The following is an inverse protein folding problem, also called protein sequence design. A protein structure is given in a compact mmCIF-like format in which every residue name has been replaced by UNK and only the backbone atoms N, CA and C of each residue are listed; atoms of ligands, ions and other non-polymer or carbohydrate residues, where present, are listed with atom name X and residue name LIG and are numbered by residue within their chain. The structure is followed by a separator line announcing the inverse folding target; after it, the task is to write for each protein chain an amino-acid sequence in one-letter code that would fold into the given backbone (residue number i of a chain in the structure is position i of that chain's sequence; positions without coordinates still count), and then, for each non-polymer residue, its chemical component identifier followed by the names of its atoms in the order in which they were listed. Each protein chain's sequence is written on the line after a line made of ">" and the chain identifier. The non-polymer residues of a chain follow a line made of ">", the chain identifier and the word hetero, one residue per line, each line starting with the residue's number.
data_IF_976997315789
#
_entry.id   IF_976997315789
#
_cell.length_a   1.000
_cell.length_b   1.000
_cell.length_c   1.000
_cell.angle_alpha   90.00
_cell.angle_beta   90.00
_cell.angle_gamma   90.00
#
_symmetry.space_group_name_H-M   'P 1'
#
loop_
_entity.id
_entity.type
_entity.pdbx_description
1 polymer ?
#
# COMPACT_ATOMS: atom_id res chain seq x y z
N UNK A 1 7.54 11.15 19.38
CA UNK A 1 7.44 9.92 18.53
C UNK A 1 5.95 8.95 17.80
N UNK A 2 5.17 9.59 19.42
CA UNK A 2 3.79 9.28 19.37
C UNK A 2 2.99 10.01 17.77
N UNK A 3 3.32 11.24 17.02
CA UNK A 3 2.65 11.80 15.87
C UNK A 3 2.94 10.07 14.84
N UNK A 4 4.31 10.43 14.50
CA UNK A 4 4.55 9.28 13.68
C UNK A 4 4.01 8.11 13.42
N UNK A 5 3.91 7.57 14.51
CA UNK A 5 3.27 5.91 14.91
C UNK A 5 1.70 6.13 14.56
N UNK A 6 0.90 7.54 15.02
CA UNK A 6 -0.23 7.77 14.72
C UNK A 6 -0.38 7.65 13.17
N UNK A 7 0.25 8.61 12.84
CA UNK A 7 0.47 8.61 11.17
C UNK A 7 0.23 7.09 10.33
N UNK A 8 1.39 6.83 10.60
CA UNK A 8 1.56 5.25 10.23
C UNK A 8 0.75 4.20 10.54
N UNK A 9 0.11 4.44 11.47
CA UNK A 9 -1.15 3.76 11.86
C UNK A 9 -2.75 4.29 11.16
N UNK A 10 -2.56 5.48 11.27
CA UNK A 10 -3.88 6.08 10.14
C UNK A 10 -3.45 5.67 8.81
N UNK A 11 -2.91 5.57 8.01
CA UNK A 11 -1.87 5.35 6.94
C UNK A 11 -2.58 3.87 6.30
N UNK A 12 -2.27 3.10 7.52
CA UNK A 12 -2.24 1.60 7.55
C UNK A 12 -3.84 1.35 7.18
N UNK A 13 -4.60 2.04 8.11
CA UNK A 13 -6.02 1.82 8.26
C UNK A 13 -6.48 2.68 6.88
N UNK A 14 -6.21 3.12 6.08
CA UNK A 14 -6.46 3.42 4.92
C UNK A 14 -6.28 2.67 3.82
N UNK A 15 -4.93 2.06 3.61
CA UNK A 15 -4.15 1.22 2.84
C UNK A 15 -5.19 -0.38 3.11
N UNK A 16 -5.64 -0.58 4.13
CA UNK A 16 -6.89 -1.74 4.37
C UNK A 16 -8.13 -1.47 3.70
N UNK A 17 -8.43 -0.47 3.88
CA UNK A 17 -10.08 -0.02 3.12
C UNK A 17 -9.52 0.02 2.24
N UNK A 18 -8.96 0.78 1.16
CA UNK A 18 -8.49 0.67 -0.08
C UNK A 18 -8.61 -0.96 -0.76
N UNK A 19 -7.60 -1.22 0.25
CA UNK A 19 -6.91 -2.99 -0.29
C UNK A 19 -8.95 -3.94 -0.39
N UNK A 20 -9.67 -3.91 0.39
CA UNK A 20 -10.84 -4.62 1.26
C UNK A 20 -11.57 -4.18 -0.28
N UNK A 21 -11.66 -2.78 -0.50
CA UNK A 21 -12.94 -2.08 -1.63
C UNK A 21 -12.36 -2.80 -2.57
N UNK A 22 -11.14 -2.47 -3.27
CA UNK A 22 -10.85 -3.18 -4.54
C UNK A 22 -10.78 -4.42 -4.59
N UNK A 23 -10.55 -5.50 -3.36
CA UNK A 23 -11.01 -6.72 -3.73
C UNK A 23 -12.30 -7.48 -4.10
N UNK A 24 -13.21 -6.24 -2.91
CA UNK A 24 -14.95 -6.51 -3.37
C UNK A 24 -15.23 -6.07 -4.66
N UNK A 25 -14.42 -4.99 -5.38
CA UNK A 25 -14.77 -4.87 -6.62
C UNK A 25 -14.26 -5.73 -7.79
N UNK A 26 -12.91 -6.10 -8.03
CA UNK A 26 -12.92 -7.47 -8.27
C UNK A 26 -12.94 -8.73 -8.38
N UNK A 27 -13.80 -8.57 -7.28
CA UNK A 27 -15.01 -9.95 -7.37
C UNK A 27 -16.30 -9.71 -7.92
N UNK A 28 -16.49 -8.36 -8.19
CA UNK A 28 -18.02 -7.90 -8.96
C UNK A 28 -18.17 -8.31 -10.01
N UNK A 29 -19.17 -9.48 -10.42
CA UNK A 29 -19.42 -10.06 -11.61
C UNK A 29 -20.11 -9.27 -11.81
N UNK A 30 -20.99 -8.29 -12.09
CA UNK A 30 -21.56 -6.99 -12.62
C UNK A 30 -20.74 -5.98 -12.95
N UNK A 31 -19.60 -6.10 -12.71
CA UNK A 31 -18.64 -5.04 -13.51
C UNK A 31 -17.90 -5.64 -14.93
N UNK A 32 -17.29 -5.07 -15.90
CA UNK A 32 -16.77 -5.07 -16.87
C UNK A 32 -15.51 -5.99 -16.34
N UNK A 33 -14.88 -6.73 -17.57
CA UNK A 33 -13.49 -7.49 -17.07
C UNK A 33 -12.70 -6.39 -16.53
N UNK A 34 -11.97 -5.33 -17.34
CA UNK A 34 -11.56 -4.69 -17.51
C UNK A 34 -11.20 -3.72 -15.93
N UNK A 35 -12.92 -3.46 -15.85
CA UNK A 35 -12.84 -2.49 -14.42
C UNK A 35 -12.70 -3.47 -13.03
N UNK A 36 -12.37 -4.95 -13.24
CA UNK A 36 -12.28 -6.03 -12.64
C UNK A 36 -10.89 -6.11 -12.04
N UNK A 37 -9.98 -5.87 -13.40
CA UNK A 37 -8.32 -6.34 -13.78
C UNK A 37 -7.56 -4.96 -13.06
N UNK A 38 -8.47 -3.85 -13.28
CA UNK A 38 -7.90 -2.80 -12.61
C UNK A 38 -8.01 -2.55 -11.01
N UNK A 39 -9.11 -2.86 -10.45
CA UNK A 39 -9.30 -3.24 -9.18
C UNK A 39 -8.09 -4.43 -8.38
N UNK A 40 -7.73 -5.64 -9.69
CA UNK A 40 -7.23 -6.16 -8.64
C UNK A 40 -5.67 -5.59 -9.19
N UNK A 41 -5.34 -4.85 -10.19
CA UNK A 41 -4.05 -4.01 -9.92
C UNK A 41 -3.79 -3.07 -8.71
N UNK A 42 -4.96 -2.42 -8.66
CA UNK A 42 -5.08 -1.28 -7.25
C UNK A 42 -5.21 -1.85 -5.73
N UNK A 43 -5.54 -3.26 -5.72
CA UNK A 43 -5.55 -4.17 -4.78
C UNK A 43 -3.81 -4.51 -4.45
N UNK A 44 -3.59 -5.01 -5.49
CA UNK A 44 -2.10 -5.36 -5.41
C UNK A 44 -0.63 -4.14 -4.92
N UNK A 45 -1.49 -2.96 -5.40
CA UNK A 45 -0.45 -2.19 -4.71
C UNK A 45 -0.63 -1.44 -3.44
N UNK A 46 -2.06 -1.17 -3.15
CA UNK A 46 -2.70 -1.57 -1.60
C UNK A 46 -2.03 -2.43 -0.55
N UNK A 47 -1.48 -3.22 -1.38
CA UNK A 47 -1.00 -4.56 -0.69
C UNK A 47 0.43 -4.41 -0.52
N UNK A 48 0.89 -3.92 -1.60
CA UNK A 48 2.59 -3.53 -1.53
C UNK A 48 2.62 -2.18 -0.26
N UNK A 49 2.15 -1.27 -0.49
CA UNK A 49 2.12 -0.11 0.92
C UNK A 49 1.74 -0.93 2.11
N UNK A 50 1.32 -1.99 2.60
CA UNK A 50 0.89 -2.21 3.78
C UNK A 50 2.11 -3.00 4.14
N UNK A 51 2.75 -3.54 2.96
CA UNK A 51 4.19 -4.30 3.41
C UNK A 51 5.41 -3.42 3.73
N UNK A 52 5.07 -2.06 2.68
CA UNK A 52 5.95 -0.75 3.27
C UNK A 52 5.43 0.02 4.69
N UNK A 53 4.81 -0.05 5.01
CA UNK A 53 4.31 0.62 6.27
C UNK A 53 4.58 -0.50 7.62
N UNK A 54 4.37 -2.24 7.11
CA UNK A 54 4.17 -2.64 7.89
C UNK A 54 6.32 -3.08 8.38
N UNK A 55 6.50 -2.59 7.33
CA UNK A 55 8.68 -2.43 7.39
C UNK A 55 8.63 -1.11 8.58
N UNK A 56 7.73 -0.22 8.66
CA UNK A 56 8.40 0.81 9.26
C UNK A 56 8.38 0.70 11.02
N UNK A 57 9.14 0.54 11.57
CA UNK A 57 9.37 0.41 13.04
C UNK A 57 9.28 1.66 13.44
N UNK A 58 9.05 1.83 15.23
CA UNK A 58 9.23 3.24 15.45
C UNK A 58 10.84 3.59 15.69
N UNK A 59 11.51 2.41 15.49
CA UNK A 59 13.33 2.89 15.87
C UNK A 59 14.09 1.94 14.65
N UNK A 60 13.47 2.88 13.29
CA UNK A 60 14.12 2.80 11.92
C UNK A 60 16.02 3.45 12.05
N UNK A 61 16.58 2.59 12.00
CA UNK A 61 17.96 3.05 11.87
C UNK A 61 18.35 3.42 10.50
N UNK A 62 19.07 4.67 10.34
CA UNK A 62 19.82 4.96 8.85
C UNK A 62 19.38 3.84 7.91
N UNK A 63 19.90 2.75 7.85
CA UNK A 63 19.86 1.16 7.41
C UNK A 63 18.15 1.01 6.74
N UNK A 64 17.38 0.82 7.56
CA UNK A 64 16.26 0.36 7.38
C UNK A 64 15.31 1.70 6.50
N UNK A 65 15.89 2.87 7.13
CA UNK A 65 15.21 3.82 6.12
C UNK A 65 15.77 3.78 4.64
N UNK A 66 17.00 3.85 4.47
CA UNK A 66 17.42 3.78 3.14
C UNK A 66 16.75 2.86 2.34
N UNK A 67 16.56 1.20 2.66
CA UNK A 67 16.25 0.22 2.12
C UNK A 67 14.32 0.85 2.14
N UNK A 68 13.93 1.38 2.75
CA UNK A 68 12.29 1.66 2.66
C UNK A 68 12.34 2.84 1.43
N UNK A 69 13.04 3.60 1.60
CA UNK A 69 12.99 4.68 0.59
C UNK A 69 13.61 4.03 -0.95
N UNK A 70 14.19 2.85 -1.05
CA UNK A 70 14.95 2.54 -2.13
C UNK A 70 13.48 1.64 -2.98
N UNK A 71 12.94 1.17 -1.97
CA UNK A 71 10.97 0.24 -2.33
C UNK A 71 10.32 1.38 -2.48
N UNK A 72 9.94 2.49 -1.77
CA UNK A 72 9.25 3.77 -2.24
C UNK A 72 9.60 3.77 -3.62
N UNK A 73 11.11 4.41 -4.17
CA UNK A 73 11.15 5.06 -5.34
C UNK A 73 11.36 3.98 -6.35
N UNK A 74 11.51 2.67 -6.32
CA UNK A 74 11.40 1.59 -7.31
C UNK A 74 9.80 0.92 -7.48
N UNK A 75 8.58 1.53 -6.29
CA UNK A 75 7.42 1.62 -6.97
C UNK A 75 6.91 2.81 -7.54
N UNK A 76 7.78 4.12 -7.55
CA UNK A 76 7.67 5.41 -7.81
C UNK A 76 8.05 5.35 -9.45
N UNK A 77 9.14 4.71 -9.64
CA UNK A 77 9.83 4.87 -11.01
C UNK A 77 9.10 3.83 -11.82
N UNK A 78 8.12 2.98 -11.40
CA UNK A 78 7.04 1.68 -12.33
C UNK A 78 6.28 2.42 -13.11
N UNK A 79 5.83 4.16 -12.79
CA UNK A 79 4.96 4.86 -13.77
C UNK A 79 5.25 5.75 -14.50
N UNK A 80 6.66 5.12 -15.41
CA UNK A 80 7.12 6.15 -16.37
C UNK A 80 7.32 5.49 -17.87
#
# INVERSE_FOLDING_TARGET
>A
MHIFERDITSLRSQALAVLAANQARAADQSLSQADRQVATFNAEEARAVLGILDSLKPNIGPEEARKITARIRTLLEWDV
#
